data_IF_028476302653
#
_entry.id   IF_028476302653
#
_cell.length_a   1.000
_cell.length_b   1.000
_cell.length_c   1.000
_cell.angle_alpha   90.00
_cell.angle_beta   90.00
_cell.angle_gamma   90.00
#
_symmetry.space_group_name_H-M   'P 1'
#
loop_
_entity.id
_entity.type
_entity.pdbx_description
1 polymer ?
#
# COMPACT_ATOMS: atom_id res chain seq x y z
N UNK A 1 -35.72 -24.26 14.64
CA UNK A 1 -34.16 -24.30 14.75
C UNK A 1 -33.81 -24.61 12.96
N UNK A 2 -32.37 -24.25 12.26
CA UNK A 2 -32.18 -24.78 11.50
C UNK A 2 -32.82 -23.77 9.64
N UNK A 3 -32.47 -22.87 9.61
CA UNK A 3 -32.07 -21.98 8.83
C UNK A 3 -31.71 -22.72 7.14
N UNK A 4 -32.49 -22.95 6.57
CA UNK A 4 -32.39 -23.27 4.73
C UNK A 4 -31.59 -22.25 4.24
N UNK A 5 -30.29 -22.52 4.94
CA UNK A 5 -29.68 -21.20 3.76
C UNK A 5 -29.18 -22.04 2.48
N UNK A 6 -30.32 -21.64 1.44
CA UNK A 6 -30.44 -22.48 0.25
C UNK A 6 -30.19 -21.16 -0.53
N UNK A 7 -30.05 -19.75 -0.39
CA UNK A 7 -28.93 -18.60 -1.17
C UNK A 7 -27.47 -19.03 -1.74
N UNK A 8 -27.40 -19.56 -3.10
CA UNK A 8 -26.42 -18.70 -3.61
C UNK A 8 -25.57 -17.68 -2.90
N UNK A 9 -24.51 -17.80 -1.94
CA UNK A 9 -24.20 -16.77 -1.79
C UNK A 9 -23.46 -15.13 -2.22
N UNK A 10 -24.60 -14.87 -2.65
CA UNK A 10 -24.40 -13.71 -4.22
C UNK A 10 -25.07 -12.76 -4.49
N UNK A 11 -24.98 -11.46 -4.42
CA UNK A 11 -25.78 -10.75 -4.74
C UNK A 11 -26.83 -10.68 -5.50
N UNK A 12 -28.30 -10.08 -4.87
CA UNK A 12 -29.60 -9.98 -5.86
C UNK A 12 -29.65 -9.99 -6.88
N UNK A 13 -28.70 -8.69 -7.82
CA UNK A 13 -28.47 -8.87 -8.95
C UNK A 13 -27.86 -10.02 -9.46
N UNK A 14 -27.13 -10.47 -9.13
CA UNK A 14 -26.61 -11.69 -9.52
C UNK A 14 -27.06 -13.32 -9.66
N UNK A 15 -27.99 -12.79 -8.93
CA UNK A 15 -28.87 -13.74 -8.52
C UNK A 15 -29.97 -13.83 -9.49
N UNK A 16 -30.06 -12.34 -9.89
CA UNK A 16 -31.14 -12.11 -11.06
C UNK A 16 -30.39 -12.47 -12.82
N UNK A 17 -29.42 -12.21 -12.77
CA UNK A 17 -28.59 -12.37 -13.62
C UNK A 17 -28.70 -14.14 -14.11
N UNK A 18 -28.10 -14.86 -12.75
CA UNK A 18 -28.08 -16.31 -12.85
C UNK A 18 -29.46 -16.62 -13.15
N UNK A 19 -30.86 -16.55 -12.42
CA UNK A 19 -32.00 -16.80 -13.53
C UNK A 19 -32.33 -16.21 -14.48
N UNK A 20 -31.69 -15.55 -15.07
CA UNK A 20 -32.04 -15.31 -16.52
C UNK A 20 -31.12 -16.12 -17.69
N UNK A 21 -29.96 -16.03 -16.82
CA UNK A 21 -29.26 -17.48 -17.45
C UNK A 21 -29.67 -18.63 -17.31
N UNK A 22 -30.22 -19.06 -16.76
CA UNK A 22 -30.79 -20.50 -16.44
C UNK A 22 -32.09 -20.92 -16.72
N UNK A 23 -33.09 -19.31 -17.26
CA UNK A 23 -34.34 -19.54 -18.27
C UNK A 23 -33.77 -19.65 -19.24
N UNK A 24 -32.98 -18.97 -20.00
CA UNK A 24 -32.24 -19.08 -21.20
C UNK A 24 -31.35 -20.23 -21.55
N UNK A 25 -30.80 -20.76 -20.59
CA UNK A 25 -30.26 -22.07 -20.89
C UNK A 25 -31.33 -23.00 -21.36
N UNK A 26 -32.27 -22.81 -20.59
CA UNK A 26 -33.87 -24.02 -20.43
C UNK A 26 -34.30 -23.46 -21.96
N UNK A 27 -34.63 -22.45 -21.97
CA UNK A 27 -35.29 -22.04 -23.47
C UNK A 27 -34.64 -22.64 -25.02
N UNK A 28 -32.82 -22.49 -24.62
CA UNK A 28 -31.65 -22.99 -25.54
C UNK A 28 -31.84 -24.34 -25.65
N UNK A 29 -32.18 -25.20 -24.48
CA UNK A 29 -32.44 -26.66 -24.39
C UNK A 29 -34.15 -26.80 -25.13
N UNK A 30 -34.98 -26.34 -24.57
CA UNK A 30 -36.32 -26.80 -25.57
C UNK A 30 -36.14 -27.19 -26.56
N UNK A 31 -35.16 -25.43 -27.10
CA UNK A 31 -35.62 -25.27 -28.95
C UNK A 31 -34.25 -26.23 -29.74
N UNK A 32 -33.41 -26.93 -28.79
CA UNK A 32 -32.71 -27.88 -29.22
C UNK A 32 -33.43 -29.23 -29.63
N UNK A 33 -34.08 -29.26 -28.27
CA UNK A 33 -35.18 -30.85 -28.21
C UNK A 33 -36.12 -30.48 -29.18
N UNK A 34 -36.44 -29.74 -29.62
CA UNK A 34 -37.77 -29.22 -30.85
C UNK A 34 -37.07 -29.26 -32.00
N UNK A 35 -35.57 -29.06 -32.64
CA UNK A 35 -35.01 -29.00 -33.34
C UNK A 35 -34.36 -30.74 -33.67
N UNK A 36 -34.00 -31.36 -32.82
CA UNK A 36 -34.02 -33.03 -32.51
C UNK A 36 -35.32 -33.43 -33.20
N UNK A 37 -36.37 -33.16 -32.40
CA UNK A 37 -37.68 -33.70 -32.51
C UNK A 37 -38.05 -33.33 -33.81
N UNK A 38 -37.96 -32.36 -35.03
CA UNK A 38 -37.95 -32.12 -35.77
C UNK A 38 -37.44 -32.83 -36.55
N UNK A 39 -36.27 -32.91 -37.02
CA UNK A 39 -35.01 -33.64 -37.47
C UNK A 39 -35.64 -35.39 -37.54
N UNK A 40 -35.58 -35.62 -36.58
CA UNK A 40 -35.77 -37.21 -36.37
C UNK A 40 -37.39 -37.43 -36.91
N UNK A 41 -38.32 -36.43 -36.85
CA UNK A 41 -39.69 -36.66 -37.51
C UNK A 41 -39.68 -36.48 -39.22
N UNK A 42 -39.08 -35.60 -39.69
CA UNK A 42 -38.34 -35.31 -40.85
C UNK A 42 -37.82 -36.66 -41.13
N UNK A 43 -36.72 -37.41 -40.63
CA UNK A 43 -36.21 -38.42 -41.00
C UNK A 43 -37.30 -39.57 -41.22
N UNK A 44 -37.97 -40.10 -40.10
CA UNK A 44 -39.14 -40.64 -40.45
C UNK A 44 -40.14 -40.73 -41.49
N UNK A 45 -40.35 -39.25 -41.27
CA UNK A 45 -41.46 -38.84 -42.59
C UNK A 45 -40.49 -39.20 -43.96
N UNK A 46 -39.42 -38.70 -44.13
CA UNK A 46 -39.19 -38.95 -45.41
C UNK A 46 -39.06 -40.39 -46.09
N UNK A 47 -38.69 -41.36 -45.01
CA UNK A 47 -38.01 -42.37 -45.39
C UNK A 47 -39.45 -43.80 -44.78
N UNK A 48 -40.12 -43.69 -43.95
CA UNK A 48 -40.91 -44.59 -43.63
C UNK A 48 -42.11 -44.43 -44.64
N UNK A 49 -42.19 -43.26 -45.33
CA UNK A 49 -43.40 -43.11 -46.33
C UNK A 49 -43.29 -44.10 -47.43
N UNK A 50 -42.10 -44.83 -47.88
CA UNK A 50 -41.45 -44.84 -49.33
C UNK A 50 -41.53 -46.11 -49.69
N UNK A 51 -41.54 -47.27 -48.39
CA UNK A 51 -41.14 -48.60 -48.71
C UNK A 51 -42.03 -49.99 -47.00
N UNK A 52 -42.75 -50.16 -48.01
CA UNK A 52 -43.79 -51.66 -48.10
C UNK A 52 -43.12 -52.65 -47.74
N UNK A 53 -41.86 -52.81 -47.90
CA UNK A 53 -41.45 -54.37 -47.45
C UNK A 53 -39.82 -53.90 -47.35
N UNK A 54 -39.08 -53.46 -46.14
CA UNK A 54 -38.25 -53.35 -46.10
C UNK A 54 -37.06 -54.76 -45.54
N UNK A 55 -35.39 -55.03 -46.25
CA UNK A 55 -35.10 -55.91 -45.71
C UNK A 55 -34.35 -55.50 -44.12
N UNK A 56 -33.52 -56.58 -43.27
CA UNK A 56 -33.09 -56.38 -42.04
C UNK A 56 -31.29 -55.02 -42.24
N UNK A 57 -31.00 -55.49 -43.39
CA UNK A 57 -29.98 -54.63 -43.43
C UNK A 57 -30.04 -53.54 -44.03
N UNK A 58 -31.38 -53.50 -44.82
CA UNK A 58 -31.65 -51.66 -45.34
C UNK A 58 -32.00 -51.02 -43.62
N UNK A 59 -32.87 -51.70 -42.95
CA UNK A 59 -33.26 -51.22 -41.82
C UNK A 59 -31.95 -51.11 -40.79
N UNK A 60 -30.70 -51.81 -40.81
CA UNK A 60 -29.72 -51.37 -39.91
C UNK A 60 -28.67 -50.04 -41.05
N UNK A 61 -28.94 -49.82 -42.15
CA UNK A 61 -28.37 -48.77 -43.19
C UNK A 61 -29.12 -47.27 -42.87
N UNK A 62 -30.53 -47.60 -42.32
CA UNK A 62 -31.39 -46.21 -41.92
C UNK A 62 -31.29 -45.89 -40.41
N UNK A 63 -30.63 -46.70 -39.75
CA UNK A 63 -30.40 -46.99 -38.58
C UNK A 63 -28.96 -46.28 -38.28
N UNK A 64 -27.78 -46.52 -38.84
CA UNK A 64 -26.63 -46.02 -38.88
C UNK A 64 -26.53 -44.43 -39.81
N UNK A 65 -27.37 -44.31 -40.61
CA UNK A 65 -27.88 -43.12 -41.25
C UNK A 65 -28.59 -41.93 -40.89
N UNK A 66 -29.39 -42.33 -39.79
CA UNK A 66 -30.26 -41.71 -38.02
C UNK A 66 -29.36 -41.59 -37.61
N UNK A 67 -28.57 -42.45 -37.22
CA UNK A 67 -27.19 -42.34 -35.94
C UNK A 67 -26.45 -40.97 -36.59
N UNK A 68 -26.02 -41.09 -37.56
CA UNK A 68 -25.49 -40.10 -38.11
C UNK A 68 -25.75 -38.51 -38.23
N UNK A 69 -27.09 -38.88 -38.58
CA UNK A 69 -27.94 -37.00 -38.68
C UNK A 69 -28.04 -36.70 -37.11
N UNK A 70 -28.36 -37.70 -36.24
CA UNK A 70 -28.42 -37.18 -34.74
C UNK A 70 -27.13 -36.88 -34.43
N UNK A 71 -25.83 -37.62 -34.79
CA UNK A 71 -24.54 -37.18 -34.23
C UNK A 71 -24.12 -35.62 -34.56
N UNK A 72 -24.33 -35.12 -35.48
CA UNK A 72 -24.31 -34.14 -35.73
C UNK A 72 -25.36 -32.76 -36.15
N UNK A 73 -26.39 -33.37 -35.57
CA UNK A 73 -27.52 -32.46 -34.67
C UNK A 73 -26.69 -32.08 -33.32
N UNK A 74 -26.45 -33.31 -32.78
CA UNK A 74 -26.08 -33.02 -31.38
C UNK A 74 -24.31 -32.90 -31.49
N UNK A 75 -23.55 -32.47 -32.05
CA UNK A 75 -22.54 -31.68 -32.76
C UNK A 75 -22.69 -30.45 -32.57
N UNK A 76 -23.83 -29.74 -33.44
CA UNK A 76 -24.19 -28.44 -33.75
C UNK A 76 -24.36 -27.95 -32.80
N UNK A 77 -25.57 -28.62 -31.49
CA UNK A 77 -25.99 -27.83 -30.67
C UNK A 77 -25.03 -27.53 -29.64
N UNK A 78 -24.04 -28.64 -29.14
CA UNK A 78 -22.76 -28.36 -28.28
C UNK A 78 -22.33 -27.24 -28.98
N UNK A 79 -21.96 -27.66 -29.93
CA UNK A 79 -20.89 -26.37 -30.46
C UNK A 79 -21.53 -24.91 -30.65
N UNK A 80 -22.67 -24.88 -30.75
CA UNK A 80 -23.60 -23.73 -30.46
C UNK A 80 -23.24 -23.00 -28.92
N UNK A 81 -23.79 -24.23 -27.74
CA UNK A 81 -23.67 -23.98 -26.45
C UNK A 81 -22.35 -23.46 -26.21
N UNK A 82 -21.22 -24.15 -26.67
CA UNK A 82 -19.93 -23.90 -25.60
C UNK A 82 -19.53 -22.47 -26.36
N UNK A 83 -19.90 -21.75 -27.85
CA UNK A 83 -19.98 -20.48 -28.53
C UNK A 83 -20.75 -19.28 -27.73
N UNK A 84 -22.20 -19.95 -27.53
CA UNK A 84 -22.85 -18.82 -26.53
C UNK A 84 -22.15 -18.60 -25.04
N UNK A 85 -21.72 -19.80 -24.67
CA UNK A 85 -21.21 -19.71 -23.40
C UNK A 85 -19.74 -18.72 -23.22
N UNK A 86 -18.94 -18.74 -24.30
CA UNK A 86 -17.96 -18.27 -24.43
C UNK A 86 -18.16 -16.89 -24.54
N UNK A 87 -19.08 -16.50 -25.51
CA UNK A 87 -19.34 -14.74 -25.68
C UNK A 87 -19.90 -14.35 -23.97
N UNK A 88 -20.63 -14.68 -23.58
CA UNK A 88 -21.03 -14.59 -22.21
C UNK A 88 -20.09 -14.37 -21.02
N UNK A 89 -18.93 -15.26 -21.42
CA UNK A 89 -17.29 -14.98 -20.42
C UNK A 89 -17.07 -14.13 -20.95
N UNK A 90 -16.91 -13.69 -22.49
CA UNK A 90 -16.49 -12.46 -22.63
C UNK A 90 -17.32 -11.04 -22.55
N UNK A 91 -18.26 -11.02 -22.19
CA UNK A 91 -18.82 -10.19 -21.72
C UNK A 91 -19.17 -9.78 -20.31
N UNK A 92 -18.90 -10.89 -19.32
CA UNK A 92 -18.46 -10.72 -18.15
C UNK A 92 -17.34 -9.69 -17.88
N UNK A 93 -16.18 -10.24 -18.72
CA UNK A 93 -15.05 -9.86 -18.52
C UNK A 93 -14.82 -8.14 -18.87
N UNK A 94 -15.76 -7.97 -20.33
CA UNK A 94 -15.54 -6.46 -20.10
C UNK A 94 -16.45 -5.64 -19.39
N UNK A 95 -17.46 -5.80 -18.85
CA UNK A 95 -17.75 -5.12 -17.39
C UNK A 95 -17.27 -5.54 -16.45
N UNK A 96 -16.33 -6.51 -16.03
CA UNK A 96 -14.73 -6.47 -15.12
C UNK A 96 -14.30 -5.41 -15.82
N UNK A 97 -13.78 -5.77 -16.51
CA UNK A 97 -12.51 -4.29 -16.85
C UNK A 97 -13.13 -2.94 -16.55
N UNK A 98 -14.33 -2.71 -17.34
CA UNK A 98 -14.72 -1.38 -17.17
C UNK A 98 -14.70 -0.79 -15.34
N UNK A 99 -14.74 -1.85 -14.57
CA UNK A 99 -14.41 -1.96 -13.22
C UNK A 99 -13.36 -1.92 -12.57
N UNK A 100 -12.64 -1.99 -13.07
CA UNK A 100 -10.96 -2.65 -13.19
C UNK A 100 -10.76 -3.52 -12.43
N UNK A 101 -11.23 -4.50 -12.46
CA UNK A 101 -12.02 -6.19 -11.69
C UNK A 101 -10.99 -7.01 -12.30
N UNK A 102 -9.81 -7.42 -11.91
CA UNK A 102 -9.01 -9.11 -12.13
C UNK A 102 -10.06 -10.36 -12.04
N UNK A 103 -11.30 -10.57 -12.60
CA UNK A 103 -11.29 -12.04 -12.25
C UNK A 103 -10.86 -12.94 -12.19
N UNK A 104 -10.38 -13.99 -11.28
CA UNK A 104 -10.13 -15.39 -11.49
C UNK A 104 -11.01 -16.25 -11.26
N UNK A 105 -11.23 -16.89 -12.60
CA UNK A 105 -12.14 -17.75 -12.65
C UNK A 105 -11.46 -18.64 -11.59
N UNK A 106 -12.09 -20.06 -11.16
CA UNK A 106 -11.51 -20.96 -10.39
C UNK A 106 -12.15 -22.08 -11.44
N UNK A 107 -11.49 -22.70 -12.36
CA UNK A 107 -11.92 -24.24 -13.03
C UNK A 107 -12.33 -25.33 -11.97
N UNK A 108 -11.85 -24.93 -11.02
CA UNK A 108 -11.78 -26.44 -10.05
C UNK A 108 -13.47 -26.64 -9.29
N UNK A 109 -13.96 -25.50 -9.29
CA UNK A 109 -15.62 -25.22 -8.85
C UNK A 109 -16.74 -25.30 -10.00
N UNK A 110 -16.46 -25.62 -11.07
CA UNK A 110 -17.21 -26.05 -12.14
C UNK A 110 -17.43 -27.65 -11.68
N UNK A 111 -16.40 -28.51 -11.63
CA UNK A 111 -16.65 -29.58 -11.06
C UNK A 111 -17.09 -30.28 -10.23
N UNK A 112 -17.51 -29.08 -9.13
CA UNK A 112 -18.34 -29.29 -7.79
C UNK A 112 -19.33 -30.02 -8.48
N UNK A 113 -19.79 -31.92 -7.94
CA UNK A 113 -21.28 -31.72 -8.14
C UNK A 113 -22.12 -31.42 -7.21
N UNK A 114 -21.94 -30.86 -6.07
CA UNK A 114 -22.49 -30.44 -4.84
C UNK A 114 -22.76 -29.31 -5.59
N UNK A 115 -22.23 -28.33 -6.13
CA UNK A 115 -22.79 -26.56 -6.72
C UNK A 115 -23.88 -26.79 -7.75
N UNK A 116 -23.41 -28.47 -8.53
CA UNK A 116 -24.42 -28.61 -10.02
C UNK A 116 -25.83 -29.17 -9.25
N UNK A 117 -25.43 -30.14 -7.63
CA UNK A 117 -27.02 -30.30 -7.26
C UNK A 117 -27.98 -29.34 -6.68
N UNK A 118 -26.87 -28.07 -6.11
CA UNK A 118 -27.76 -27.00 -5.69
C UNK A 118 -28.14 -26.04 -6.93
N UNK A 119 -27.84 -25.96 -7.70
CA UNK A 119 -28.46 -25.51 -9.10
C UNK A 119 -29.63 -25.90 -9.55
N UNK A 120 -29.57 -27.51 -9.86
CA UNK A 120 -30.53 -28.37 -9.85
C UNK A 120 -31.98 -27.98 -9.08
N UNK A 121 -31.30 -28.27 -7.85
CA UNK A 121 -32.46 -27.72 -6.53
C UNK A 121 -33.12 -26.39 -6.95
N UNK A 122 -32.63 -25.63 -7.10
CA UNK A 122 -32.45 -23.88 -7.65
C UNK A 122 -33.23 -24.25 -9.09
N UNK A 123 -33.56 -24.71 -9.66
CA UNK A 123 -34.01 -24.80 -10.86
C UNK A 123 -35.42 -25.67 -10.79
N UNK A 124 -35.53 -26.78 -9.60
CA UNK A 124 -36.82 -27.17 -9.63
C UNK A 124 -37.64 -26.38 -8.43
N UNK A 125 -36.66 -25.28 -7.55
CA UNK A 125 -37.89 -24.63 -6.91
C UNK A 125 -38.16 -23.22 -7.60
N UNK A 126 -37.78 -22.83 -8.82
CA UNK A 126 -38.19 -21.92 -9.85
C UNK A 126 -39.43 -22.27 -10.65
N UNK A 127 -39.28 -23.93 -10.83
CA UNK A 127 -40.52 -24.39 -12.10
C UNK A 127 -41.81 -24.90 -10.80
N UNK A 128 -41.56 -24.87 -10.10
CA UNK A 128 -42.89 -25.18 -8.55
C UNK A 128 -43.90 -23.79 -8.92
N UNK A 129 -42.82 -22.72 -8.68
CA UNK A 129 -43.40 -21.05 -8.78
C UNK A 129 -43.80 -20.90 -10.01
N UNK A 130 -43.81 -21.43 -10.84
CA UNK A 130 -44.28 -21.36 -12.36
C UNK A 130 -45.07 -22.10 -12.76
N UNK A 131 -46.08 -23.21 -12.22
CA UNK A 131 -46.69 -24.35 -12.09
C UNK A 131 -48.30 -23.45 -11.42
N UNK A 132 -48.11 -22.63 -10.59
CA UNK A 132 -49.11 -21.79 -9.64
C UNK A 132 -49.84 -20.91 -10.73
N UNK A 133 -48.93 -20.28 -11.65
CA UNK A 133 -49.98 -19.23 -12.54
C UNK A 133 -50.69 -19.72 -13.58
N UNK A 134 -51.86 -20.42 -13.23
CA UNK A 134 -52.80 -20.51 -14.43
C UNK A 134 -54.23 -19.11 -13.94
N UNK A 135 -54.53 -18.18 -14.61
CA UNK A 135 -55.20 -17.10 -15.09
C UNK A 135 -54.94 -16.17 -13.80
N UNK A 136 -54.17 -15.16 -14.62
CA UNK A 136 -54.60 -13.68 -14.23
C UNK A 136 -54.11 -12.97 -15.44
N UNK A 137 -54.96 -13.00 -16.50
CA UNK A 137 -54.44 -11.22 -17.35
C UNK A 137 -53.45 -10.33 -17.48
N UNK A 138 -52.68 -10.08 -18.91
CA UNK A 138 -52.30 -9.01 -19.08
C UNK A 138 -53.56 -7.85 -18.87
N UNK A 139 -52.39 -7.06 -18.73
CA UNK A 139 -52.80 -5.57 -18.38
C UNK A 139 -53.11 -5.35 -16.53
N UNK A 140 -51.78 -4.62 -16.12
CA UNK A 140 -51.68 -3.21 -15.10
C UNK A 140 -49.76 -3.06 -14.75
N UNK A 141 -49.91 -2.16 -14.91
CA UNK A 141 -48.71 -1.59 -14.13
C UNK A 141 -47.24 -2.10 -14.89
N UNK A 142 -46.39 -1.08 -15.65
CA UNK A 142 -45.29 -0.73 -14.89
C UNK A 142 -45.36 -0.36 -13.62
N UNK A 143 -45.04 -1.15 -13.24
CA UNK A 143 -44.36 -0.27 -11.51
C UNK A 143 -43.21 0.31 -11.82
N UNK A 144 -42.97 1.54 -11.26
CA UNK A 144 -41.57 2.34 -11.37
C UNK A 144 -40.82 1.34 -10.68
N UNK A 145 -39.29 0.75 -11.59
CA UNK A 145 -38.67 -0.12 -10.44
C UNK A 145 -38.86 0.34 -9.26
N UNK A 146 -38.55 -0.05 -8.51
CA UNK A 146 -38.74 0.50 -7.06
C UNK A 146 -37.52 0.48 -6.79
N UNK A 147 -36.89 1.58 -7.00
CA UNK A 147 -35.14 2.01 -7.01
C UNK A 147 -34.98 2.42 -5.40
N UNK A 148 -35.11 1.25 -4.15
CA UNK A 148 -35.85 1.55 -3.01
C UNK A 148 -34.85 0.11 -1.99
N UNK A 149 -34.53 -1.10 -2.82
CA UNK A 149 -33.31 -2.04 -2.42
C UNK A 149 -32.09 -1.72 -2.69
N UNK A 150 -31.94 -1.13 -4.31
CA UNK A 150 -30.70 -0.79 -4.67
C UNK A 150 -30.32 0.03 -3.94
N UNK A 151 -31.11 0.98 -4.24
CA UNK A 151 -30.63 2.82 -3.23
C UNK A 151 -30.84 2.50 -2.52
N UNK A 152 -31.55 1.65 -1.23
CA UNK A 152 -31.09 1.69 0.26
C UNK A 152 -30.18 1.45 0.38
N UNK A 153 -29.64 -0.02 -0.20
CA UNK A 153 -28.16 -0.22 0.17
C UNK A 153 -27.10 0.69 -0.67
N UNK A 154 -27.12 1.21 -1.69
CA UNK A 154 -26.59 2.24 -2.34
C UNK A 154 -26.11 3.59 -1.44
N UNK A 155 -27.78 4.07 -0.69
CA UNK A 155 -27.71 5.32 0.45
C UNK A 155 -27.47 4.67 1.49
N UNK A 156 -27.27 3.58 2.31
CA UNK A 156 -26.95 3.04 3.22
C UNK A 156 -25.42 3.24 2.91
N UNK A 157 -24.88 2.77 2.09
CA UNK A 157 -23.32 2.53 1.55
C UNK A 157 -22.45 4.04 1.65
N UNK A 158 -23.73 4.95 0.87
CA UNK A 158 -23.25 6.46 0.64
C UNK A 158 -23.32 7.07 2.22
N UNK A 159 -24.26 6.65 3.08
CA UNK A 159 -24.13 6.90 4.26
C UNK A 159 -22.70 6.73 5.39
N UNK A 160 -22.71 5.49 4.97
CA UNK A 160 -21.41 4.72 5.83
C UNK A 160 -20.18 5.78 4.99
N UNK A 161 -20.03 6.05 4.16
CA UNK A 161 -19.51 6.56 3.32
C UNK A 161 -18.89 8.11 3.84
N UNK A 162 -20.57 8.73 3.71
CA UNK A 162 -20.25 10.34 4.44
C UNK A 162 -20.00 10.34 5.69
N UNK A 163 -20.50 9.10 6.42
CA UNK A 163 -20.06 9.11 8.23
C UNK A 163 -18.08 9.00 8.10
N UNK A 164 -17.90 7.87 7.08
CA UNK A 164 -16.38 7.76 7.36
C UNK A 164 -15.50 8.65 6.87
N UNK A 165 -16.17 9.74 5.61
CA UNK A 165 -15.57 10.74 5.39
C UNK A 165 -15.58 12.14 6.55
N UNK A 166 -16.86 11.54 7.15
CA UNK A 166 -17.13 12.94 8.54
C UNK A 166 -16.16 12.24 9.14
N UNK A 167 -15.73 11.02 9.49
CA UNK A 167 -14.64 11.03 10.59
C UNK A 167 -13.49 11.38 10.42
N UNK A 168 -12.50 10.88 8.80
CA UNK A 168 -11.56 11.45 8.19
C UNK A 168 -11.21 13.01 8.27
N UNK A 169 -12.65 13.29 8.32
CA UNK A 169 -12.36 15.09 8.03
C UNK A 169 -12.23 15.49 9.72
N UNK A 170 -12.71 15.13 10.69
CA UNK A 170 -12.10 15.29 11.58
C UNK A 170 -10.97 14.74 12.28
N UNK A 171 -10.78 14.12 11.87
CA UNK A 171 -9.50 13.65 12.35
C UNK A 171 -8.22 13.82 11.74
N UNK A 172 -8.42 14.80 10.54
CA UNK A 172 -7.80 15.28 9.38
C UNK A 172 -7.18 16.73 10.54
N UNK A 173 -8.64 17.28 10.64
CA UNK A 173 -8.54 18.74 11.62
C UNK A 173 -8.38 18.61 12.62
N UNK A 174 -7.90 17.85 13.84
CA UNK A 174 -7.12 17.38 14.73
C UNK A 174 -5.89 17.09 14.37
N UNK A 175 -5.43 16.66 13.37
CA UNK A 175 -4.08 16.40 13.11
C UNK A 175 -3.54 17.61 12.31
N UNK A 176 -4.33 18.61 12.10
CA UNK A 176 -4.04 20.21 11.25
C UNK A 176 -3.36 21.32 12.32
N UNK A 177 -4.76 20.87 13.80
CA UNK A 177 -4.51 21.41 14.42
C UNK A 177 -3.28 21.26 15.66
N UNK A 178 -3.14 19.95 15.61
CA UNK A 178 -2.10 19.05 16.65
C UNK A 178 -0.50 19.74 15.86
N UNK A 179 -0.53 19.60 14.58
CA UNK A 179 0.53 20.54 13.44
C UNK A 179 0.54 21.91 13.43
N UNK A 180 -0.07 22.75 14.10
CA UNK A 180 -0.15 23.83 13.85
C UNK A 180 0.61 24.16 15.57
N UNK A 181 -0.26 23.52 16.39
CA UNK A 181 0.53 23.90 18.01
C UNK A 181 1.69 23.09 17.68
N UNK A 182 2.52 21.94 17.21
CA UNK A 182 3.79 22.18 17.60
C UNK A 182 4.63 22.24 16.71
N UNK A 183 4.31 23.32 15.78
CA UNK A 183 5.07 24.28 14.67
C UNK A 183 5.29 25.94 15.65
N UNK A 184 3.83 26.19 16.00
CA UNK A 184 3.93 27.08 16.88
C UNK A 184 5.15 27.23 18.50
N UNK A 185 5.06 25.67 19.21
CA UNK A 185 6.14 25.55 19.90
C UNK A 185 7.86 25.81 19.02
N UNK A 186 7.63 24.98 18.05
CA UNK A 186 9.09 24.91 17.61
C UNK A 186 9.31 26.17 17.16
N UNK A 187 8.39 27.35 16.92
CA UNK A 187 8.86 28.43 16.46
C UNK A 187 9.62 29.23 17.70
N UNK A 188 8.63 28.90 19.00
CA UNK A 188 9.16 29.62 19.93
C UNK A 188 9.87 29.25 20.46
N UNK A 189 10.28 28.06 20.47
CA UNK A 189 11.47 27.28 21.38
C UNK A 189 12.55 27.94 20.01
N UNK A 190 12.32 28.06 18.88
CA UNK A 190 13.77 28.43 18.12
C UNK A 190 14.23 29.95 18.77
N UNK A 191 13.03 30.28 18.51
CA UNK A 191 13.19 32.36 19.27
C UNK A 191 14.41 32.25 20.80
N UNK A 192 13.62 31.23 21.12
CA UNK A 192 14.37 31.17 22.52
C UNK A 192 15.60 30.95 22.70
N UNK A 193 15.70 30.00 22.11
CA UNK A 193 17.30 29.19 21.40
C UNK A 193 18.33 30.17 21.08
N UNK A 194 17.51 31.27 19.84
CA UNK A 194 18.84 32.25 18.92
C UNK A 194 18.60 33.33 20.18
N UNK A 195 17.65 33.53 20.67
CA UNK A 195 17.63 34.16 22.01
C UNK A 195 18.93 33.90 23.42
N UNK A 196 19.18 33.07 23.39
CA UNK A 196 19.82 32.86 24.64
C UNK A 196 21.52 32.76 24.32
N UNK A 197 21.75 31.91 22.84
CA UNK A 197 22.93 31.74 22.10
C UNK A 197 23.29 32.95 21.98
N UNK A 198 22.40 34.30 21.27
CA UNK A 198 22.86 35.62 21.15
C UNK A 198 23.65 36.38 22.68
N UNK A 199 23.10 35.73 23.85
CA UNK A 199 22.91 36.63 25.07
C UNK A 199 24.19 35.68 25.40
N UNK A 200 24.43 34.30 25.04
CA UNK A 200 25.82 33.59 25.48
C UNK A 200 27.09 34.23 24.77
N UNK A 201 26.72 33.92 23.43
CA UNK A 201 28.06 34.99 22.45
C UNK A 201 28.21 36.34 23.04
N UNK A 202 27.44 36.92 23.24
CA UNK A 202 27.72 38.56 24.07
C UNK A 202 28.84 38.29 25.52
N UNK A 203 28.35 37.75 26.50
CA UNK A 203 28.58 37.84 27.62
C UNK A 203 30.22 36.73 27.28
N UNK A 204 30.11 35.67 26.00
CA UNK A 204 31.50 34.88 26.75
C UNK A 204 32.70 36.51 25.37
N UNK A 205 32.00 37.22 24.57
CA UNK A 205 33.23 38.35 24.24
C UNK A 205 33.35 39.68 25.46
N UNK A 206 32.62 39.88 26.70
CA UNK A 206 32.61 40.56 27.63
C UNK A 206 33.73 39.60 28.23
N UNK A 207 33.35 38.76 28.70
CA UNK A 207 34.16 38.04 29.93
C UNK A 207 35.82 37.87 29.24
N UNK A 208 36.05 37.88 27.48
CA UNK A 208 37.50 37.50 26.90
C UNK A 208 37.63 39.42 26.96
N UNK A 209 37.21 40.46 27.04
CA UNK A 209 37.52 41.68 26.77
C UNK A 209 37.92 41.81 28.28
N UNK A 210 37.36 41.22 29.55
CA UNK A 210 37.80 41.47 30.45
C UNK A 210 38.66 40.16 31.15
N UNK A 211 39.26 39.49 30.63
CA UNK A 211 40.10 38.35 30.87
C UNK A 211 41.35 39.21 30.27
N UNK A 212 41.26 39.52 28.86
CA UNK A 212 42.61 40.37 28.27
C UNK A 212 43.03 41.48 29.10
N UNK A 213 42.01 42.39 29.78
CA UNK A 213 41.96 43.93 30.52
C UNK A 213 42.78 43.22 31.72
N UNK A 214 42.27 42.21 32.54
CA UNK A 214 43.27 41.42 33.51
C UNK A 214 44.51 40.92 33.25
N UNK A 215 44.68 40.42 32.30
CA UNK A 215 46.24 39.60 31.40
C UNK A 215 47.11 41.12 31.61
N UNK A 216 46.80 42.02 30.98
CA UNK A 216 46.91 43.34 30.47
C UNK A 216 47.97 44.13 32.22
N UNK A 217 46.63 44.01 33.16
CA UNK A 217 47.02 45.06 34.37
C UNK A 217 47.82 43.79 35.36
N UNK A 218 47.84 42.59 35.12
CA UNK A 218 48.74 41.87 35.64
C UNK A 218 50.30 41.69 35.24
N UNK A 219 50.40 42.17 33.86
CA UNK A 219 51.74 42.10 33.19
C UNK A 219 52.14 43.79 33.70
N UNK A 220 51.66 44.92 33.37
CA UNK A 220 52.01 45.90 33.88
C UNK A 220 52.66 45.70 35.64
N UNK A 221 51.57 45.47 36.66
CA UNK A 221 51.74 45.40 37.84
C UNK A 221 53.33 44.21 38.18
N UNK A 222 53.34 43.06 37.30
CA UNK A 222 54.60 42.31 37.12
C UNK A 222 55.83 43.33 37.19
N UNK A 223 55.93 44.02 35.76
CA UNK A 223 56.77 44.89 35.39
C UNK A 223 57.25 46.02 36.20
N UNK A 224 56.10 46.59 37.34
CA UNK A 224 56.15 47.29 38.32
C UNK A 224 56.87 46.74 39.65
N UNK A 225 56.57 45.49 40.01
CA UNK A 225 57.15 45.38 40.85
C UNK A 225 58.56 44.66 40.45
N UNK A 226 59.10 44.35 39.89
CA UNK A 226 60.42 44.32 39.18
C UNK A 226 60.70 45.05 39.18
N UNK A 227 60.51 46.46 38.39
CA UNK A 227 61.11 47.37 38.61
C UNK A 227 61.58 48.21 40.32
N UNK A 228 60.66 48.18 41.08
CA UNK A 228 60.24 48.40 42.40
C UNK A 228 61.95 47.04 43.58
N UNK A 229 61.81 46.03 43.15
CA UNK A 229 62.33 45.29 43.87
C UNK A 229 63.85 45.74 43.30
N UNK A 230 64.09 46.06 41.69
CA UNK A 230 65.22 46.14 41.62
C UNK A 230 66.00 47.73 41.77
N UNK A 231 65.04 48.17 42.48
CA UNK A 231 65.47 49.26 43.03
C UNK A 231 65.66 49.63 44.51
N UNK A 232 65.42 48.29 45.02
CA UNK A 232 64.93 48.00 46.88
C UNK A 232 66.88 47.96 47.20
N UNK A 233 66.79 48.81 48.03
CA UNK A 233 68.39 49.05 48.61
C UNK A 233 69.21 47.73 48.48
N UNK A 234 68.40 46.66 49.88
CA UNK A 234 68.96 44.96 49.85
C UNK A 234 69.35 44.81 48.52
N UNK A 235 68.43 44.78 47.06
CA UNK A 235 68.88 44.35 46.13
C UNK A 235 70.33 44.59 45.10
N UNK A 236 70.37 46.16 45.52
CA UNK A 236 71.38 47.29 45.00
C UNK A 236 72.47 46.70 45.62
N UNK A 237 72.48 46.64 47.03
CA UNK A 237 73.81 46.13 48.39
C UNK A 237 74.18 45.23 47.61
N UNK A 238 73.55 43.91 47.83
CA UNK A 238 73.82 42.20 47.32
C UNK A 238 74.23 42.42 45.89
N UNK A 239 73.87 43.21 45.13
CA UNK A 239 74.33 43.15 43.67
C UNK A 239 75.87 43.62 43.69
N UNK A 240 75.99 45.11 44.20
CA UNK A 240 76.95 45.67 44.31
C UNK A 240 78.22 44.43 45.18
N UNK A 241 77.57 44.04 45.99
CA UNK A 241 79.05 42.86 46.88
C UNK A 241 78.82 41.69 45.96
N UNK A 242 78.13 41.03 45.53
CA UNK A 242 78.51 40.09 44.27
C UNK A 242 79.74 40.48 43.09
N UNK A 243 79.20 41.77 42.81
CA UNK A 243 80.18 42.23 41.53
C UNK A 243 81.11 42.46 41.86
N UNK A 244 81.26 42.83 43.24
CA UNK A 244 82.83 42.95 43.43
C UNK A 244 83.42 41.71 44.44
N UNK A 245 82.97 40.84 44.61
CA UNK A 245 83.09 39.51 45.04
C UNK A 245 83.69 38.41 43.69
N UNK A 246 82.93 38.71 42.52
CA UNK A 246 83.49 38.40 41.33
C UNK A 246 84.41 38.98 40.50
N UNK A 247 84.47 40.05 40.88
CA UNK A 247 86.20 41.01 40.85
C UNK A 247 87.38 40.94 40.69
N UNK A 248 86.76 40.57 42.78
CA UNK A 248 88.00 39.85 43.58
C UNK A 248 88.51 38.56 42.64
N UNK A 249 87.57 37.58 42.70
CA UNK A 249 87.32 36.21 41.63
C UNK A 249 88.24 36.54 40.44
N UNK A 250 88.12 37.33 39.59
CA UNK A 250 88.67 37.56 38.08
C UNK A 250 90.08 37.52 38.44
N UNK A 251 90.17 38.64 39.77
CA UNK A 251 91.73 39.27 39.53
C UNK A 251 92.66 38.56 40.92
N UNK A 252 91.89 37.43 41.17
CA UNK A 252 92.40 36.48 41.55
C UNK A 252 92.58 35.29 40.63
N UNK A 253 91.98 35.22 40.00
CA UNK A 253 92.51 34.02 39.02
C UNK A 253 93.54 34.65 37.89
N UNK A 254 93.55 36.18 37.56
CA UNK A 254 94.40 36.46 36.67
C UNK A 254 95.89 36.58 37.59
N UNK A 255 95.90 36.58 38.66
CA UNK A 255 97.14 36.51 39.38
C UNK A 255 97.33 35.22 39.55
N UNK A 256 96.47 34.30 39.72
CA UNK A 256 97.11 32.77 39.47
C UNK A 256 97.75 32.45 38.14
N UNK A 257 97.19 32.88 37.01
CA UNK A 257 97.46 32.69 35.22
C UNK A 257 98.59 33.25 35.36
N UNK A 258 99.11 34.46 36.00
CA UNK A 258 100.37 35.55 35.67
C UNK A 258 101.77 34.90 36.60
N UNK A 259 101.04 34.56 37.99
CA UNK A 259 102.34 33.44 38.69
C UNK A 259 102.64 31.91 37.99
N UNK A 260 101.65 31.40 37.34
CA UNK A 260 102.10 30.03 36.89
C UNK A 260 102.80 30.74 35.16
N UNK A 261 102.37 31.82 34.46
CA UNK A 261 103.65 31.85 33.42
C UNK A 261 104.77 32.35 34.09
N UNK A 262 104.68 33.08 35.13
CA UNK A 262 106.20 33.63 35.44
C UNK A 262 106.83 32.41 35.74
N UNK A 263 106.37 30.88 36.11
CA UNK A 263 107.07 29.67 36.99
C UNK A 263 107.20 28.91 35.46
N UNK A 264 107.16 29.30 33.94
CA UNK A 264 107.48 28.78 33.11
C UNK A 264 108.61 29.68 32.23
N UNK A 265 109.22 30.71 32.77
CA UNK A 265 109.98 31.54 32.24
C UNK A 265 111.70 31.17 32.78
N UNK A 266 111.16 30.39 33.99
CA UNK A 266 111.86 30.27 35.17
C UNK A 266 112.84 28.41 34.47
N UNK A 267 111.91 28.26 33.91
CA UNK A 267 112.44 26.47 32.95
C UNK A 267 112.89 27.14 31.57
N UNK A 268 113.95 27.61 30.91
CA UNK A 268 114.73 27.71 29.88
C UNK A 268 116.23 28.60 30.04
#
# INVERSE_FOLDING_TARGET
MASSSNNLDVNEHHEEIIRHYVRYSRDQKDIGLRSFHAAADDFKNQRLSDEAMMTVNEVNDFLNEFIDVLEKEFEQELTHQYRVNALLIKQLFQQAEQWFLKLNPNFDQLENRRLIDLIRDYEQQQLNKTKSKGNKEMNTLMDPINDTKSTVLLKTEIQKLQQLNGQLKQRLSKYEKDDEYLNQQLEENTRSFSNKEASFSQQLQSNEKRLKDVQQALSLAENELEKKFNQTNTYINMKKIIDKKNQQIRELRQQLTSDNNDEQDDED
#
